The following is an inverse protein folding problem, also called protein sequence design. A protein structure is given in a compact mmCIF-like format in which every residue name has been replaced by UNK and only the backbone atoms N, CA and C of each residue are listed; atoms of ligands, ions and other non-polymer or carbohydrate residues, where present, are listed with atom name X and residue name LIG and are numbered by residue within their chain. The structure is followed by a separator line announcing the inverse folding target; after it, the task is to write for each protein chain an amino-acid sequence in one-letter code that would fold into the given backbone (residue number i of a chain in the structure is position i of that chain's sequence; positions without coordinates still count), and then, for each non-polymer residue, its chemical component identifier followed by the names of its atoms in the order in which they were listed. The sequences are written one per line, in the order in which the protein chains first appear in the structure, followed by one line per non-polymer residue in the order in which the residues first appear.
data_IF_722861686468
#
_entry.id   IF_722861686468
#
_cell.length_a   1.000
_cell.length_b   1.000
_cell.length_c   1.000
_cell.angle_alpha   90.00
_cell.angle_beta   90.00
_cell.angle_gamma   90.00
#
_symmetry.space_group_name_H-M   'P 1'
#
loop_
_entity.id
_entity.type
_entity.pdbx_description
1 polymer ?
#
# COMPACT_ATOMS: atom_id res chain seq x y z
N UNK A 1 -25.39 -12.35 -5.13
CA UNK A 1 -24.39 -12.48 -6.42
C UNK A 1 -24.30 -10.93 -6.76
N UNK A 2 -22.80 -10.34 -6.31
CA UNK A 2 -22.78 -8.74 -7.21
C UNK A 2 -23.32 -8.78 -8.34
N UNK A 3 -24.11 -8.19 -9.16
CA UNK A 3 -23.85 -7.83 -10.68
C UNK A 3 -22.50 -7.32 -11.01
N UNK A 4 -21.76 -7.96 -11.77
CA UNK A 4 -20.91 -7.47 -12.34
C UNK A 4 -21.05 -6.39 -13.26
N UNK A 5 -21.45 -5.15 -12.71
CA UNK A 5 -21.84 -3.96 -13.89
C UNK A 5 -20.86 -3.51 -14.38
N UNK A 6 -20.40 -4.05 -15.87
CA UNK A 6 -19.27 -3.66 -16.71
C UNK A 6 -19.91 -2.46 -16.95
N UNK A 7 -18.98 -1.76 -16.74
CA UNK A 7 -19.09 0.18 -16.74
C UNK A 7 -19.08 0.20 -18.70
N UNK A 8 -20.10 0.45 -19.39
CA UNK A 8 -20.31 0.57 -20.62
C UNK A 8 -19.10 1.20 -21.16
N UNK A 9 -18.71 2.34 -20.71
CA UNK A 9 -17.83 3.53 -21.21
C UNK A 9 -16.56 2.80 -21.36
N UNK A 10 -16.38 2.27 -20.14
CA UNK A 10 -15.04 1.82 -19.95
C UNK A 10 -14.92 0.61 -21.12
N UNK A 11 -15.88 -0.42 -20.94
CA UNK A 11 -15.72 -1.27 -22.33
C UNK A 11 -15.64 -0.95 -23.83
N UNK A 12 -16.07 0.41 -24.48
CA UNK A 12 -16.40 1.37 -25.27
C UNK A 12 -14.67 1.58 -25.48
N UNK A 13 -14.05 2.32 -24.59
CA UNK A 13 -13.03 3.13 -24.34
C UNK A 13 -11.46 1.42 -24.88
N UNK A 14 -11.67 0.44 -24.02
CA UNK A 14 -11.04 -0.76 -24.06
C UNK A 14 -11.41 -0.92 -25.20
N UNK A 15 -12.18 -1.25 -26.12
CA UNK A 15 -12.28 -1.74 -27.47
C UNK A 15 -11.84 -0.62 -28.48
N UNK A 16 -11.55 0.75 -28.15
CA UNK A 16 -10.96 1.60 -29.38
C UNK A 16 -9.29 1.41 -28.64
N UNK A 17 -8.62 1.25 -27.92
CA UNK A 17 -7.47 0.95 -27.46
C UNK A 17 -7.21 -0.62 -28.19
N UNK A 18 -7.88 -1.28 -27.68
CA UNK A 18 -7.98 -2.79 -28.52
C UNK A 18 -7.72 -2.60 -30.13
N UNK A 19 -8.41 -1.75 -30.67
CA UNK A 19 -8.85 -0.93 -32.23
C UNK A 19 -7.62 -0.38 -32.82
N UNK A 20 -6.01 0.22 -31.58
CA UNK A 20 -5.39 1.16 -32.18
C UNK A 20 -5.10 2.57 -31.75
N UNK A 21 -6.92 2.95 -30.96
CA UNK A 21 -6.77 4.90 -30.56
C UNK A 21 -5.76 4.35 -29.12
N UNK A 22 -4.63 4.86 -29.01
CA UNK A 22 -3.66 5.07 -27.94
C UNK A 22 -4.43 6.05 -27.42
N UNK A 23 -4.61 7.46 -28.07
CA UNK A 23 -5.45 8.64 -27.69
C UNK A 23 -6.59 8.16 -26.44
N UNK A 24 -7.09 7.53 -27.05
CA UNK A 24 -8.82 6.37 -25.82
C UNK A 24 -7.87 6.49 -24.32
N UNK A 25 -6.75 5.81 -24.31
CA UNK A 25 -5.98 5.37 -22.86
C UNK A 25 -6.02 6.32 -21.81
N UNK A 26 -5.98 7.79 -22.54
CA UNK A 26 -6.24 8.57 -21.68
C UNK A 26 -7.49 9.25 -20.79
N UNK A 27 -8.51 9.03 -21.66
CA UNK A 27 -9.76 8.93 -20.39
C UNK A 27 -9.87 8.11 -19.76
N UNK A 28 -9.13 6.71 -20.00
CA UNK A 28 -9.38 5.70 -18.39
C UNK A 28 -8.27 6.30 -17.61
N UNK A 29 -7.39 7.06 -17.80
CA UNK A 29 -6.11 7.72 -16.81
C UNK A 29 -6.76 8.49 -16.32
N UNK A 30 -7.34 9.61 -16.60
CA UNK A 30 -8.45 10.76 -16.06
C UNK A 30 -9.33 10.30 -15.59
N UNK A 31 -10.13 8.92 -15.68
CA UNK A 31 -11.43 8.24 -15.00
C UNK A 31 -10.85 7.53 -13.45
N UNK A 32 -9.24 7.17 -13.89
CA UNK A 32 -8.95 6.36 -12.69
C UNK A 32 -8.18 6.96 -12.06
N UNK A 33 -7.38 7.71 -12.09
CA UNK A 33 -6.09 8.70 -11.25
C UNK A 33 -6.20 8.72 -10.16
N UNK A 34 -7.49 9.14 -9.51
CA UNK A 34 -7.76 9.56 -8.24
C UNK A 34 -8.33 8.43 -7.20
N UNK A 35 -8.83 7.34 -8.01
CA UNK A 35 -8.69 6.26 -7.05
C UNK A 35 -7.19 5.42 -7.28
N UNK A 36 -6.61 5.65 -7.96
CA UNK A 36 -5.43 4.67 -8.22
C UNK A 36 -4.05 5.70 -7.10
N UNK A 37 -4.61 6.72 -7.21
CA UNK A 37 -3.72 7.94 -6.20
C UNK A 37 -4.02 7.67 -4.90
N UNK A 38 -5.08 6.89 -4.61
CA UNK A 38 -5.58 7.02 -2.81
C UNK A 38 -5.28 5.46 -2.78
N UNK A 39 -5.13 4.57 -3.76
CA UNK A 39 -4.35 3.50 -3.28
C UNK A 39 -3.64 3.36 -2.80
N UNK A 40 -2.32 3.89 -3.92
CA UNK A 40 -0.82 4.37 -3.56
C UNK A 40 -0.78 5.00 -2.63
N UNK A 41 -1.51 6.26 -2.08
CA UNK A 41 -1.32 6.61 -1.16
C UNK A 41 -1.13 6.35 0.28
N UNK A 42 -2.15 5.05 0.52
CA UNK A 42 -2.43 4.09 1.75
C UNK A 42 -1.12 3.26 1.91
N UNK A 43 -0.60 3.02 0.64
CA UNK A 43 0.69 1.86 0.45
C UNK A 43 2.27 2.19 0.21
N UNK A 44 2.10 3.71 0.17
CA UNK A 44 3.49 4.03 0.03
C UNK A 44 3.59 5.10 0.74
N UNK A 45 5.14 5.95 0.20
CA UNK A 45 5.28 6.81 1.13
C UNK A 45 4.72 8.36 0.58
N UNK A 46 4.72 9.21 1.24
CA UNK A 46 3.58 10.52 0.11
C UNK A 46 4.92 10.97 -0.61
N UNK A 47 5.80 10.84 -1.03
CA UNK A 47 6.70 11.59 -1.73
C UNK A 47 6.83 10.22 -3.04
N UNK A 48 7.06 9.40 -2.66
CA UNK A 48 6.22 8.39 -3.90
C UNK A 48 4.81 8.43 -4.44
N UNK A 49 3.95 8.95 -3.96
CA UNK A 49 2.96 8.46 -4.50
C UNK A 49 2.53 9.03 -6.05
N UNK A 50 3.20 10.31 -6.27
CA UNK A 50 3.09 10.81 -8.00
C UNK A 50 3.44 9.67 -8.90
N UNK A 51 4.83 9.42 -8.73
CA UNK A 51 5.53 8.49 -9.26
C UNK A 51 5.30 7.04 -9.65
N UNK A 52 4.52 6.66 -8.49
CA UNK A 52 3.62 5.08 -8.37
C UNK A 52 2.89 5.20 -8.96
N UNK A 53 1.70 6.52 -9.12
CA UNK A 53 0.78 6.64 -9.89
C UNK A 53 1.00 6.30 -11.21
N UNK A 54 1.97 7.18 -11.89
CA UNK A 54 2.47 7.14 -13.04
C UNK A 54 2.66 5.75 -13.55
N UNK A 55 3.64 4.87 -12.67
CA UNK A 55 4.16 3.82 -12.76
C UNK A 55 3.13 2.35 -12.92
N UNK A 56 2.13 2.51 -12.15
CA UNK A 56 1.17 2.04 -12.12
C UNK A 56 0.00 2.16 -13.55
N UNK A 57 -0.71 2.82 -14.45
CA UNK A 57 -0.61 3.62 -15.66
C UNK A 57 0.36 3.04 -16.45
N UNK A 58 1.59 3.12 -16.85
CA UNK A 58 2.40 2.31 -17.15
C UNK A 58 2.54 0.74 -17.21
N UNK A 59 2.73 0.28 -16.29
CA UNK A 59 1.90 -1.42 -16.47
C UNK A 59 0.88 -1.63 -16.69
N UNK A 60 -0.25 -1.29 -16.81
CA UNK A 60 -1.46 -1.30 -16.80
C UNK A 60 -1.58 -1.77 -18.23
N UNK A 61 -1.42 -0.16 -18.85
CA UNK A 61 -1.38 -0.21 -20.00
C UNK A 61 -0.44 -1.62 -20.75
N UNK A 62 0.54 -1.70 -20.42
CA UNK A 62 1.35 -2.85 -21.01
C UNK A 62 1.05 -4.23 -21.02
N UNK A 63 -0.25 -4.69 -19.74
CA UNK A 63 -0.52 -5.59 -19.29
C UNK A 63 -2.08 -5.49 -20.05
N UNK A 64 -2.92 -4.78 -20.80
CA UNK A 64 -4.28 -4.29 -21.15
C UNK A 64 -4.31 -5.96 -21.93
N UNK A 65 -3.87 -6.00 -22.83
CA UNK A 65 -3.81 -7.15 -24.15
C UNK A 65 -4.66 -8.31 -22.86
N UNK A 66 -4.17 -8.43 -22.00
CA UNK A 66 -4.17 -10.00 -20.97
C UNK A 66 -5.50 -9.40 -20.07
N UNK A 67 -6.14 -8.01 -20.10
CA UNK A 67 -7.56 -7.96 -19.41
C UNK A 67 -8.46 -8.62 -20.00
N UNK A 68 -9.30 -9.29 -19.84
CA UNK A 68 -10.14 -10.55 -20.34
C UNK A 68 -11.24 -9.95 -20.08
N UNK A 69 -11.44 -9.09 -19.43
CA UNK A 69 -12.73 -8.52 -18.91
C UNK A 69 -13.49 -9.60 -17.48
N UNK A 70 -12.74 -10.03 -16.92
CA UNK A 70 -13.73 -11.18 -15.67
C UNK A 70 -13.68 -10.27 -14.72
N UNK A 71 -13.74 -9.20 -14.85
CA UNK A 71 -13.80 -8.20 -13.80
C UNK A 71 -14.29 -6.59 -14.06
N UNK A 72 -14.20 -5.79 -13.24
CA UNK A 72 -14.57 -4.37 -13.69
C UNK A 72 -13.35 -3.72 -14.03
N UNK A 73 -12.96 -2.82 -15.00
CA UNK A 73 -11.88 -2.94 -14.76
C UNK A 73 -11.22 -2.12 -14.16
N UNK A 74 -11.73 -1.15 -13.04
CA UNK A 74 -11.38 -0.15 -12.04
C UNK A 74 -11.22 -1.61 -11.01
N UNK A 75 -11.50 -2.60 -10.99
CA UNK A 75 -11.18 -3.83 -9.90
C UNK A 75 -9.63 -4.35 -10.12
N UNK A 76 -9.81 -4.62 -11.84
CA UNK A 76 -8.53 -4.94 -12.17
C UNK A 76 -7.07 -4.00 -12.09
N UNK A 77 -7.65 -2.46 -12.31
CA UNK A 77 -6.30 -1.83 -11.89
C UNK A 77 -5.79 -1.49 -10.85
N UNK A 78 -7.10 -1.89 -9.69
CA UNK A 78 -6.53 -1.69 -8.60
C UNK A 78 -5.66 -3.06 -8.00
N UNK A 79 -5.60 -3.96 -8.47
CA UNK A 79 -4.90 -5.46 -8.28
C UNK A 79 -3.58 -4.49 -8.57
N UNK A 80 -3.38 -4.34 -10.12
CA UNK A 80 -2.30 -3.36 -10.45
C UNK A 80 -1.60 -2.59 -9.79
N UNK A 81 -2.42 -1.53 -9.03
CA UNK A 81 -1.53 -0.60 -8.58
C UNK A 81 -1.04 -1.04 -7.04
N UNK A 82 -2.07 -2.22 -6.23
CA UNK A 82 -1.17 -2.79 -5.22
C UNK A 82 0.07 -3.74 -5.21
N UNK A 83 -0.11 -4.53 -6.47
CA UNK A 83 1.20 -5.29 -6.85
C UNK A 83 2.63 -4.01 -7.01
N UNK A 84 1.98 -3.02 -7.35
CA UNK A 84 3.12 -1.85 -8.39
C UNK A 84 3.75 -1.18 -6.57
N UNK A 85 2.90 -0.84 -5.33
CA UNK A 85 3.36 -1.19 -4.45
C UNK A 85 4.05 -1.46 -3.67
N UNK A 86 3.96 -3.25 -4.04
CA UNK A 86 4.25 -5.09 -3.38
C UNK A 86 5.68 -4.53 -3.93
N UNK A 87 6.07 -4.68 -5.45
CA UNK A 87 6.91 -4.57 -6.00
C UNK A 87 8.25 -3.34 -5.34
N UNK A 88 7.70 -2.56 -5.12
CA UNK A 88 8.27 -1.11 -4.41
C UNK A 88 8.85 -1.02 -2.88
N UNK A 89 8.08 -1.63 -2.08
CA UNK A 89 8.38 -2.64 -1.18
C UNK A 89 9.53 -3.87 -0.95
N UNK A 90 9.53 -4.36 -2.36
CA UNK A 90 10.16 -5.46 -2.42
C UNK A 90 12.12 -4.84 -2.84
N UNK A 91 11.62 -4.08 -3.79
CA UNK A 91 12.99 -2.96 -4.19
C UNK A 91 13.45 -2.28 -2.78
N UNK A 92 12.76 -1.73 -1.81
CA UNK A 92 13.33 -0.87 -0.79
C UNK A 92 13.76 -1.70 0.10
N UNK A 93 13.21 -2.86 0.48
CA UNK A 93 13.66 -3.81 1.29
C UNK A 93 15.11 -4.50 0.69
N UNK A 94 15.38 -4.90 -0.49
CA UNK A 94 16.65 -5.39 -1.13
C UNK A 94 17.48 -4.33 -0.84
N UNK A 95 17.27 -3.09 -1.02
CA UNK A 95 18.08 -1.56 -0.56
C UNK A 95 18.45 -2.16 0.69
N UNK A 96 17.90 -1.99 1.64
CA UNK A 96 18.09 -1.92 2.65
C UNK A 96 18.68 -3.42 3.80
N UNK A 97 18.62 -4.11 2.93
CA UNK A 97 19.60 -4.93 3.31
C UNK A 97 21.47 -4.86 3.52
N UNK A 98 21.75 -3.67 4.25
CA UNK A 98 22.75 -3.51 4.94
C UNK A 98 23.00 -4.06 6.56
N UNK A 99 23.78 -4.12 7.49
CA UNK A 99 23.90 -4.54 8.37
C UNK A 99 23.20 -3.75 9.72
N UNK A 100 22.30 -4.77 10.29
CA UNK A 100 21.30 -4.21 11.08
C UNK A 100 21.74 -3.20 12.38
N UNK A 101 23.83 -3.05 12.27
CA UNK A 101 23.84 -2.45 13.60
C UNK A 101 23.81 -0.67 13.94
N UNK A 102 23.60 0.17 13.08
CA UNK A 102 22.95 1.41 12.90
C UNK A 102 21.88 1.70 12.95
N UNK A 103 20.82 0.74 13.39
CA UNK A 103 19.66 0.94 13.79
C UNK A 103 18.71 1.57 14.88
N UNK A 104 19.77 0.98 16.34
CA UNK A 104 19.23 1.68 17.56
C UNK A 104 19.43 3.02 18.26
N UNK A 105 20.03 3.22 17.67
CA UNK A 105 20.30 4.54 17.80
C UNK A 105 19.67 5.69 17.32
N UNK A 106 19.06 5.63 16.31
CA UNK A 106 18.06 6.68 15.88
C UNK A 106 16.89 6.41 16.20
N UNK A 107 16.48 5.31 16.40
CA UNK A 107 14.91 5.67 17.33
C UNK A 107 15.29 5.85 18.54
N UNK A 108 16.45 6.12 18.95
CA UNK A 108 16.10 6.23 20.83
C UNK A 108 16.77 7.44 20.80
N UNK A 109 17.06 7.98 20.20
CA UNK A 109 17.32 9.53 20.01
C UNK A 109 15.73 10.37 19.49
N UNK A 110 14.92 9.96 18.52
CA UNK A 110 13.58 10.21 18.19
C UNK A 110 13.14 9.81 19.26
N UNK A 111 12.72 8.72 20.11
CA UNK A 111 11.92 9.33 21.15
C UNK A 111 12.24 9.96 22.70
N UNK A 112 13.73 10.04 22.44
CA UNK A 112 13.92 11.37 23.65
C UNK A 112 13.97 12.90 23.29
N UNK A 113 13.64 13.06 22.09
CA UNK A 113 13.43 14.47 20.77
C UNK A 113 11.76 14.22 20.74
N UNK A 114 11.05 13.53 21.19
CA UNK A 114 9.17 13.23 21.23
C UNK A 114 8.84 13.89 22.71
N UNK A 115 9.59 13.32 23.28
CA UNK A 115 9.67 13.51 24.75
C UNK A 115 9.87 15.11 25.58
N UNK A 116 10.61 15.87 24.42
CA UNK A 116 10.91 17.07 24.79
C UNK A 116 9.69 18.46 24.69
N UNK A 117 9.26 18.28 23.85
CA UNK A 117 7.82 19.02 23.44
C UNK A 117 6.49 19.15 23.92
N UNK A 118 6.40 19.62 25.46
CA UNK A 118 5.59 20.44 26.56
C UNK A 118 4.73 21.33 25.68
N UNK A 119 3.50 21.54 24.74
CA UNK A 119 2.88 22.38 24.80
C UNK A 119 1.26 21.90 24.57
N UNK A 120 0.06 22.94 25.84
CA UNK A 120 -1.21 22.52 25.37
C UNK A 120 -2.14 21.21 24.85
N UNK A 121 -3.11 21.30 25.59
CA UNK A 121 -3.85 20.17 25.21
C UNK A 121 -4.47 19.64 23.77
N UNK A 122 -4.57 20.32 23.16
CA UNK A 122 -4.68 20.06 21.34
C UNK A 122 -3.87 20.01 21.03
N UNK A 123 -2.44 20.88 20.97
CA UNK A 123 -1.12 20.68 20.32
C UNK A 123 -0.89 18.69 20.54
N UNK A 124 -0.79 18.49 22.18
CA UNK A 124 -0.54 17.21 22.76
C UNK A 124 -1.19 16.31 22.17
N UNK A 125 -2.83 16.57 21.79
CA UNK A 125 -3.21 15.48 21.12
C UNK A 125 -2.64 14.82 19.73
N UNK A 126 -2.29 16.25 19.17
CA UNK A 126 -1.71 16.32 17.86
C UNK A 126 -0.39 15.29 17.61
N UNK A 127 0.60 15.93 18.37
CA UNK A 127 1.62 15.91 18.34
C UNK A 127 2.08 13.97 18.79
N UNK A 128 1.07 13.62 20.03
CA UNK A 128 0.73 12.28 20.51
C UNK A 128 0.31 11.24 19.34
N UNK A 129 -0.78 11.72 18.79
CA UNK A 129 -0.92 11.13 16.98
C UNK A 129 0.23 11.07 15.56
N UNK A 130 1.26 12.46 15.74
CA UNK A 130 2.14 11.95 14.83
C UNK A 130 3.31 11.44 15.46
N UNK A 131 3.30 11.12 16.73
CA UNK A 131 4.10 10.28 16.80
C UNK A 131 4.10 8.86 17.24
N UNK A 132 2.80 8.61 17.47
CA UNK A 132 2.26 6.90 16.93
C UNK A 132 2.41 6.85 15.89
N UNK A 133 2.05 7.34 14.94
CA UNK A 133 2.21 7.38 13.31
C UNK A 133 3.61 7.35 12.82
N UNK A 134 4.45 8.03 13.31
CA UNK A 134 6.17 7.82 12.94
C UNK A 134 6.52 6.52 14.21
N UNK A 135 6.01 5.91 14.92
CA UNK A 135 6.56 4.75 15.72
C UNK A 135 5.91 3.33 14.85
N UNK A 136 4.52 3.91 14.28
CA UNK A 136 4.09 2.91 13.67
C UNK A 136 4.59 2.55 12.49
N UNK A 137 4.87 3.64 11.48
CA UNK A 137 5.52 3.56 10.15
C UNK A 137 6.90 3.07 10.30
N UNK A 138 7.74 3.52 11.58
CA UNK A 138 9.31 2.49 11.42
C UNK A 138 8.80 1.24 12.11
N UNK A 139 7.80 0.79 12.53
CA UNK A 139 7.91 -0.67 13.07
C UNK A 139 7.49 -1.35 11.60
N UNK A 140 6.51 -0.56 10.93
CA UNK A 140 5.63 -1.20 9.76
C UNK A 140 7.06 -1.39 8.83
N UNK A 141 8.49 -0.29 8.72
CA UNK A 141 9.63 -0.79 8.09
C UNK A 141 9.97 -1.92 7.70
N UNK A 142 9.93 -2.38 9.37
CA UNK A 142 10.80 -3.79 9.36
C UNK A 142 9.86 -4.79 9.56
N UNK A 143 8.81 -4.66 8.73
CA UNK A 143 8.14 -5.91 8.37
C UNK A 143 8.75 -6.19 7.36
N UNK A 144 8.75 -8.14 6.77
CA UNK A 144 8.72 -8.10 4.97
C UNK A 144 8.16 -7.73 4.31
N UNK A 145 7.76 -6.98 2.71
CA UNK A 145 7.33 -6.68 2.12
C UNK A 145 5.97 -6.89 1.95
N UNK A 146 5.59 -8.58 1.80
CA UNK A 146 4.50 -9.38 1.61
C UNK A 146 3.27 -8.92 3.40
N UNK A 147 4.60 -8.93 4.49
CA UNK A 147 4.00 -9.10 5.61
C UNK A 147 3.32 -7.56 5.44
N UNK A 148 4.30 -6.78 5.55
CA UNK A 148 3.87 -5.23 5.64
C UNK A 148 1.95 -4.92 4.68
N UNK A 149 2.26 -5.35 3.19
CA UNK A 149 0.91 -5.48 2.48
C UNK A 149 -0.31 -6.03 3.15
N UNK A 150 -0.04 -7.34 3.83
CA UNK A 150 -1.01 -7.80 4.44
C UNK A 150 -1.25 -7.38 5.75
N UNK A 151 -0.77 -6.29 6.66
CA UNK A 151 -0.94 -5.76 7.67
C UNK A 151 -1.78 -4.53 7.31
N UNK A 152 -1.10 -3.90 5.74
CA UNK A 152 -2.12 -2.69 5.53
C UNK A 152 -3.18 -3.01 5.03
N UNK A 153 -3.49 -3.69 4.41
CA UNK A 153 -4.94 -4.59 3.60
C UNK A 153 -5.91 -4.82 4.55
N UNK A 154 -5.80 -5.66 5.53
CA UNK A 154 -6.26 -6.25 6.65
C UNK A 154 -6.86 -5.59 7.84
N UNK A 155 -5.91 -5.00 8.05
CA UNK A 155 -5.87 -4.51 9.80
C UNK A 155 -5.69 -2.59 9.70
N UNK A 156 -5.38 -1.81 8.69
CA UNK A 156 -5.07 -0.47 8.59
C UNK A 156 -6.22 -0.17 7.28
N UNK A 157 -6.78 -0.83 6.55
CA UNK A 157 -8.11 -0.80 5.23
C UNK A 157 -8.80 -1.46 5.55
N UNK A 158 -9.09 -2.50 6.72
CA UNK A 158 -10.00 -3.14 7.49
C UNK A 158 -10.73 -4.08 5.79
N UNK A 159 -9.49 -4.38 5.13
CA UNK A 159 -10.37 -5.19 4.18
C UNK A 159 -10.16 -6.76 4.41
N UNK A 160 -11.81 -6.93 4.25
CA UNK A 160 -11.89 -8.92 4.16
C UNK A 160 -10.83 -9.81 3.81
N UNK A 161 -10.34 -10.78 4.26
CA UNK A 161 -8.88 -11.87 3.69
C UNK A 161 -9.25 -12.12 2.94
N UNK A 162 -10.16 -12.46 2.31
CA UNK A 162 -10.44 -13.40 0.74
C UNK A 162 -10.67 -11.79 -0.19
N UNK A 163 -10.36 -10.74 0.07
CA UNK A 163 -10.24 -9.81 -0.97
C UNK A 163 -8.68 -8.99 -0.91
N UNK A 164 -7.89 -9.64 0.31
CA UNK A 164 -6.12 -8.79 0.56
C UNK A 164 -5.91 -10.16 -0.11
N UNK A 165 -6.40 -11.48 0.14
CA UNK A 165 -5.99 -12.78 -0.83
C UNK A 165 -5.66 -12.63 -2.01
N UNK A 166 -6.74 -11.70 -2.63
CA UNK A 166 -7.30 -11.86 -4.05
C UNK A 166 -6.54 -10.78 -4.84
N UNK A 167 -5.80 -9.67 -3.91
CA UNK A 167 -5.05 -8.48 -4.28
C UNK A 167 -3.45 -8.91 -4.34
N UNK A 168 -3.70 -9.96 -3.50
CA UNK A 168 -1.89 -9.89 -3.11
C UNK A 168 -1.58 -11.66 -3.90
N UNK A 169 -2.11 -11.86 -4.66
CA UNK A 169 -2.11 -13.36 -5.25
C UNK A 169 -1.93 -14.58 -3.91
N UNK A 170 -2.54 -13.99 -3.23
CA UNK A 170 -1.77 -15.30 -1.96
C UNK A 170 -3.36 -16.29 -1.81
N UNK A 171 -2.95 -17.10 -0.67
CA UNK A 171 -3.89 -18.25 -0.36
C UNK A 171 -4.60 -17.36 1.41
N UNK A 172 -5.73 -17.47 1.17
CA UNK A 172 -6.79 -17.31 2.46
C UNK A 172 -6.14 -17.75 3.77
N UNK A 173 -5.70 -19.40 3.98
CA UNK A 173 -4.43 -19.28 4.79
C UNK A 173 -3.77 -18.96 4.88
N UNK A 174 -2.75 -18.05 3.96
CA UNK A 174 -1.07 -18.29 4.15
C UNK A 174 -1.60 -16.30 4.52
N UNK A 175 -2.43 -15.69 3.99
CA UNK A 175 -3.17 -13.88 4.40
C UNK A 175 -3.14 -14.30 6.12
N UNK A 176 -3.61 -15.00 6.53
CA UNK A 176 -4.49 -15.39 8.14
C UNK A 176 -2.90 -15.38 8.76
N UNK A 177 -2.08 -16.54 8.75
CA UNK A 177 -0.59 -17.44 9.30
C UNK A 177 0.09 -15.50 9.13
N UNK A 178 0.43 -14.96 8.02
CA UNK A 178 1.26 -13.93 7.60
C UNK A 178 0.10 -12.34 8.68
N UNK A 179 -0.84 -12.28 8.24
CA UNK A 179 -0.94 -11.37 9.06
C UNK A 179 -1.02 -11.73 11.23
N UNK A 180 -1.04 -13.01 11.56
CA UNK A 180 -0.81 -13.63 12.87
C UNK A 180 0.51 -12.67 13.22
N UNK A 181 1.63 -13.37 12.14
CA UNK A 181 3.04 -13.37 12.45
C UNK A 181 3.48 -11.81 12.90
N UNK A 182 3.27 -11.08 11.53
CA UNK A 182 3.41 -9.97 11.52
C UNK A 182 2.88 -8.65 12.71
N UNK A 183 1.67 -9.10 13.23
CA UNK A 183 1.15 -8.23 14.26
C UNK A 183 2.19 -8.99 15.52
N UNK A 184 2.32 -10.27 15.66
CA UNK A 184 3.58 -10.41 16.78
C UNK A 184 4.39 -9.93 16.96
N UNK A 185 5.24 -10.19 15.45
CA UNK A 185 6.48 -9.03 15.44
C UNK A 185 6.26 -7.34 15.63
N UNK A 186 5.10 -7.05 14.89
CA UNK A 186 5.03 -5.08 15.53
C UNK A 186 5.28 -5.03 17.01
N UNK A 187 4.19 -6.06 17.62
CA UNK A 187 3.91 -5.85 19.07
C UNK A 187 5.39 -6.16 19.60
N UNK A 188 6.21 -7.18 19.57
CA UNK A 188 7.67 -6.82 19.76
C UNK A 188 8.25 -5.71 19.69
N UNK A 189 8.14 -5.58 18.43
CA UNK A 189 9.30 -3.86 18.52
C UNK A 189 8.69 -3.12 19.22
N UNK A 190 7.44 -2.85 19.07
CA UNK A 190 6.91 -1.35 19.70
C UNK A 190 6.73 -2.09 21.49
N UNK A 191 7.00 -2.97 21.71
CA UNK A 191 7.13 -3.09 23.12
C UNK A 191 8.44 -2.55 23.65
N UNK A 192 9.33 -2.68 22.53
CA UNK A 192 11.08 -2.54 23.09
C UNK A 192 11.24 -1.19 22.90
N UNK A 193 10.31 -0.56 22.26
CA UNK A 193 10.58 1.12 22.00
C UNK A 193 9.97 1.40 23.31
N UNK A 194 8.77 0.77 23.60
CA UNK A 194 7.79 1.93 24.63
C UNK A 194 8.40 1.46 25.93
N UNK A 195 9.46 0.53 26.24
CA UNK A 195 9.95 0.37 27.50
C UNK A 195 9.32 -0.84 28.57
N UNK A 196 8.05 -1.21 28.20
CA UNK A 196 7.34 -2.17 28.45
C UNK A 196 7.73 -3.55 28.86
#
# INVERSE_FOLDING_TARGET
MAETVVDMEDARVLGQIRAGDVDAYARLMTKYQGRVAGIVSGHAPRERVSELTHEVFVRAYRSLAGYRGDSPFGHWLAKVAVRACHDFWRAEYRRRERPESELSDECRAFVEEAAALETSEAAEETASRREAGELLAWAMDRLSPTDRMVVTLTHLEERPVAEAAELLGLSVPNVKVRAFRARKKLRELLANVMGT
#
